data_IF_473708028941
#
_entry.id   IF_473708028941
#
_cell.length_a   1.000
_cell.length_b   1.000
_cell.length_c   1.000
_cell.angle_alpha   90.00
_cell.angle_beta   90.00
_cell.angle_gamma   90.00
#
_symmetry.space_group_name_H-M   'P 1'
#
loop_
_entity.id
_entity.type
_entity.pdbx_description
1 polymer ?
#
# COMPACT_ATOMS: atom_id res chain seq x y z
N UNK A 1 -11.31 -22.67 9.62
CA UNK A 1 -10.10 -22.81 10.62
C UNK A 1 -8.74 -21.97 10.25
N UNK A 2 -8.22 -20.78 10.99
CA UNK A 2 -7.36 -20.56 10.22
C UNK A 2 -6.30 -21.25 9.30
N UNK A 3 -5.48 -20.97 8.30
CA UNK A 3 -4.80 -21.21 7.20
C UNK A 3 -3.38 -20.85 7.26
N UNK A 4 -1.94 -21.69 6.96
CA UNK A 4 -0.93 -21.33 7.24
C UNK A 4 -0.50 -20.98 5.76
N UNK A 5 -0.01 -19.60 5.60
CA UNK A 5 0.56 -19.33 4.16
C UNK A 5 1.70 -19.01 3.74
N UNK A 6 2.78 -19.28 2.82
CA UNK A 6 4.00 -19.02 3.09
C UNK A 6 4.05 -17.57 1.68
N UNK A 7 4.48 -16.42 2.51
CA UNK A 7 4.78 -15.41 1.69
C UNK A 7 5.94 -14.95 1.94
N UNK A 8 6.94 -14.78 0.66
CA UNK A 8 8.39 -14.06 0.82
C UNK A 8 9.07 -15.55 1.34
N UNK A 9 10.14 -15.47 2.09
CA UNK A 9 10.46 -16.60 3.42
C UNK A 9 9.59 -16.82 4.18
N UNK A 10 8.54 -16.05 5.06
CA UNK A 10 7.86 -16.45 5.62
C UNK A 10 6.94 -17.17 5.94
N UNK A 11 5.77 -18.10 6.34
CA UNK A 11 5.02 -18.98 6.83
C UNK A 11 4.14 -17.66 7.97
N UNK A 12 2.81 -17.36 7.32
CA UNK A 12 2.04 -16.75 7.94
C UNK A 12 0.51 -17.35 8.65
N UNK A 13 -0.09 -16.77 9.21
CA UNK A 13 -1.24 -17.38 9.81
C UNK A 13 -2.62 -16.29 9.08
N UNK A 14 -3.04 -16.79 8.58
CA UNK A 14 -5.03 -16.71 7.68
C UNK A 14 -5.68 -16.84 8.41
N UNK A 15 -6.99 -15.94 8.56
CA UNK A 15 -8.33 -16.07 8.21
C UNK A 15 -9.18 -17.29 7.47
N UNK A 16 -10.04 -18.07 7.95
CA UNK A 16 -10.00 -18.93 6.54
C UNK A 16 -10.67 -18.39 5.56
N UNK A 17 -11.40 -17.20 5.57
CA UNK A 17 -12.00 -16.71 4.06
C UNK A 17 -10.94 -15.71 3.71
N UNK A 18 -9.86 -15.50 4.00
CA UNK A 18 -9.02 -14.43 3.46
C UNK A 18 -8.47 -15.34 2.08
N UNK A 19 -8.78 -14.14 1.31
CA UNK A 19 -8.41 -14.30 -0.07
C UNK A 19 -7.36 -14.37 -0.92
N UNK A 20 -5.82 -14.08 -0.09
CA UNK A 20 -4.75 -14.02 -0.89
C UNK A 20 -3.85 -14.72 -1.55
N UNK A 21 -4.14 -16.37 -0.76
CA UNK A 21 -3.68 -17.73 -1.41
C UNK A 21 -4.37 -17.89 -3.02
N UNK A 22 -5.38 -16.70 -3.10
CA UNK A 22 -6.20 -17.34 -4.25
C UNK A 22 -5.93 -16.51 -5.47
N UNK A 23 -5.16 -15.38 -5.09
CA UNK A 23 -4.93 -13.81 -5.94
C UNK A 23 -3.55 -14.16 -6.13
N UNK A 24 -2.60 -14.66 -5.17
CA UNK A 24 -0.93 -15.04 -6.04
C UNK A 24 -1.36 -16.40 -6.54
N UNK A 25 -2.54 -17.40 -6.80
CA UNK A 25 -2.10 -18.37 -7.34
C UNK A 25 -2.71 -17.96 -8.40
N UNK A 26 -3.57 -16.85 -8.69
CA UNK A 26 -4.47 -16.55 -9.88
C UNK A 26 -3.38 -15.50 -10.88
N UNK A 27 -2.96 -14.66 -9.96
CA UNK A 27 -2.04 -13.25 -10.70
C UNK A 27 -0.74 -13.27 -9.78
N UNK A 28 0.22 -14.60 -10.81
CA UNK A 28 1.39 -14.49 -10.11
C UNK A 28 2.33 -13.33 -10.06
N UNK A 29 1.82 -11.54 -10.41
CA UNK A 29 2.39 -11.00 -9.84
C UNK A 29 1.80 -10.08 -8.86
N UNK A 30 0.62 -10.25 -8.19
CA UNK A 30 0.10 -10.28 -7.38
C UNK A 30 1.14 -9.41 -5.94
N UNK A 31 0.87 -8.12 -5.95
CA UNK A 31 2.16 -7.58 -4.66
C UNK A 31 3.46 -8.31 -4.49
N UNK A 32 3.82 -8.79 -5.50
CA UNK A 32 5.00 -9.18 -5.61
C UNK A 32 6.40 -7.96 -5.71
N UNK A 33 5.82 -7.60 -6.73
CA UNK A 33 6.76 -5.50 -6.52
C UNK A 33 7.18 -5.29 -5.31
N UNK A 34 6.42 -5.30 -4.67
CA UNK A 34 7.00 -4.30 -2.93
C UNK A 34 8.11 -5.12 -2.42
N UNK A 35 7.90 -6.63 -2.60
CA UNK A 35 9.17 -7.27 -2.13
C UNK A 35 10.43 -6.44 -2.62
N UNK A 36 10.79 -6.61 -3.77
CA UNK A 36 12.39 -6.25 -4.67
C UNK A 36 12.48 -4.98 -4.51
N UNK A 37 11.46 -3.52 -4.43
CA UNK A 37 11.28 -2.70 -4.42
C UNK A 37 11.71 -2.02 -2.97
N UNK A 38 11.08 -3.13 -2.00
CA UNK A 38 12.10 -2.86 -0.65
C UNK A 38 13.31 -3.40 -0.48
N UNK A 39 13.85 -4.35 -1.63
CA UNK A 39 15.16 -4.78 -1.74
C UNK A 39 16.38 -3.65 -2.18
N UNK A 40 15.67 -3.21 -3.27
CA UNK A 40 16.21 -1.65 -4.01
C UNK A 40 16.58 -0.79 -2.97
N UNK A 41 15.54 -0.74 -2.08
CA UNK A 41 15.48 0.78 -1.45
C UNK A 41 16.17 0.49 -0.47
N UNK A 42 16.68 -0.49 0.60
CA UNK A 42 17.45 -1.15 1.50
C UNK A 42 18.64 -1.50 1.13
N UNK A 43 19.09 -1.67 -0.17
CA UNK A 43 20.37 -1.51 -0.10
C UNK A 43 21.04 -0.06 -0.65
N UNK A 44 20.30 0.76 -0.65
CA UNK A 44 20.76 2.18 -0.43
C UNK A 44 20.72 3.02 0.73
N UNK A 45 19.64 2.23 1.26
CA UNK A 45 19.67 2.78 3.42
C UNK A 45 19.70 1.83 3.88
N UNK A 46 20.59 1.16 3.93
CA UNK A 46 20.97 -0.12 4.53
C UNK A 46 20.14 0.08 6.26
N UNK A 47 20.32 1.53 6.69
CA UNK A 47 20.05 1.94 8.57
C UNK A 47 18.49 2.09 8.62
N UNK A 48 17.88 2.27 6.97
CA UNK A 48 16.43 3.10 7.01
C UNK A 48 15.50 1.89 7.70
N UNK A 49 14.07 2.25 8.17
CA UNK A 49 13.13 1.37 8.47
C UNK A 49 11.70 1.31 7.66
N UNK A 50 10.97 0.45 7.47
CA UNK A 50 9.56 0.65 6.79
C UNK A 50 8.57 1.09 7.88
N UNK A 51 7.55 1.83 6.57
CA UNK A 51 6.31 2.11 7.42
C UNK A 51 5.08 0.96 6.54
N UNK A 52 4.56 0.21 7.21
CA UNK A 52 3.40 -0.20 6.78
C UNK A 52 2.05 0.30 7.15
N UNK A 53 1.22 0.97 6.65
CA UNK A 53 -0.37 1.14 7.50
C UNK A 53 -1.19 0.97 6.40
N UNK A 54 -2.18 0.11 6.66
CA UNK A 54 -3.34 -1.03 6.73
C UNK A 54 -2.48 -2.18 6.31
N UNK A 55 -1.50 -2.88 7.30
CA UNK A 55 -0.82 -3.54 7.14
C UNK A 55 -1.69 -5.07 7.38
N UNK A 56 -3.23 -5.07 7.61
CA UNK A 56 -4.13 -6.08 7.47
C UNK A 56 -3.26 -7.22 8.59
N UNK A 57 -2.71 -8.46 7.98
CA UNK A 57 -2.68 -9.73 8.49
C UNK A 57 -0.95 -9.51 8.83
N UNK A 58 0.15 -8.79 7.92
CA UNK A 58 0.94 -8.35 8.18
C UNK A 58 2.14 -9.47 6.77
N UNK A 59 1.00 -9.07 5.70
CA UNK A 59 1.44 -9.74 4.76
C UNK A 59 2.62 -9.09 3.99
N UNK A 60 2.46 -7.59 3.73
CA UNK A 60 2.74 -6.69 3.00
C UNK A 60 4.10 -6.42 3.89
N UNK A 61 4.43 -6.85 5.15
CA UNK A 61 5.43 -6.70 5.53
C UNK A 61 6.65 -7.87 5.63
N UNK A 62 5.33 -9.00 5.86
CA UNK A 62 6.40 -10.25 5.08
C UNK A 62 7.23 -10.47 3.80
N UNK A 63 6.63 -9.10 2.64
CA UNK A 63 7.04 -8.96 1.37
C UNK A 63 8.12 -8.16 1.37
N UNK A 64 8.22 -7.14 2.27
CA UNK A 64 9.06 -6.10 2.31
C UNK A 64 10.52 -6.84 3.08
N UNK A 65 10.29 -7.55 4.21
CA UNK A 65 11.39 -8.87 4.28
C UNK A 65 11.92 -9.35 3.49
N UNK A 66 10.88 -10.15 2.35
CA UNK A 66 11.54 -11.32 1.92
C UNK A 66 13.10 -11.46 1.64
N UNK A 67 13.42 -10.03 1.60
CA UNK A 67 15.16 -10.22 0.70
C UNK A 67 16.08 -9.60 1.63
N UNK A 68 15.88 -8.77 2.89
CA UNK A 68 16.70 -7.96 3.46
C UNK A 68 15.63 -8.17 5.43
N UNK A 69 15.95 -8.13 6.38
CA UNK A 69 15.72 -8.14 7.31
C UNK A 69 15.41 -6.47 7.81
N UNK A 70 14.47 -5.81 7.99
CA UNK A 70 14.54 -4.25 8.54
C UNK A 70 13.56 -4.38 9.33
N UNK A 71 13.58 -2.97 10.49
CA UNK A 71 12.26 -3.14 10.88
C UNK A 71 10.97 -2.21 10.46
N UNK A 72 9.81 -3.13 10.37
CA UNK A 72 8.86 -2.37 10.11
C UNK A 72 7.89 -2.13 11.16
N UNK A 73 7.11 -0.79 10.90
CA UNK A 73 6.19 -0.45 11.75
C UNK A 73 4.70 -0.54 11.08
N UNK A 74 4.28 -1.78 11.78
CA UNK A 74 3.08 -1.81 11.09
C UNK A 74 2.11 -1.25 11.75
N UNK A 75 0.85 -0.45 11.24
CA UNK A 75 0.17 -0.11 11.67
C UNK A 75 -1.43 -0.46 11.14
N UNK A 76 -2.23 -0.71 12.09
CA UNK A 76 -3.62 -1.43 11.64
C UNK A 76 -4.72 -0.95 13.10
N UNK A 77 -5.49 -0.53 12.35
CA UNK A 77 -6.57 -0.14 13.27
C UNK A 77 -8.15 -1.68 13.45
N UNK A 78 -8.38 -2.07 12.54
CA UNK A 78 -9.05 -3.06 12.57
C UNK A 78 -9.48 -4.32 13.70
N UNK A 79 -10.04 -4.31 14.59
CA UNK A 79 -9.45 -5.67 15.90
C UNK A 79 -9.68 -7.03 15.17
N UNK A 80 -10.23 -6.95 14.06
CA UNK A 80 -10.44 -8.85 13.20
C UNK A 80 -8.94 -9.04 12.69
N UNK A 81 -7.37 -7.99 12.00
CA UNK A 81 -6.68 -8.06 11.93
C UNK A 81 -5.55 -8.47 13.08
N UNK A 82 -5.67 -7.28 13.69
CA UNK A 82 -5.18 -7.03 15.01
C UNK A 82 -4.40 -8.23 15.99
N UNK A 83 -5.18 -9.24 15.85
CA UNK A 83 -4.89 -10.70 16.57
C UNK A 83 -3.90 -11.73 15.50
N UNK A 84 -4.23 -11.83 14.34
CA UNK A 84 -3.15 -11.77 13.16
C UNK A 84 -1.94 -11.36 12.99
N UNK A 85 -2.26 -10.35 13.07
CA UNK A 85 -0.81 -9.05 12.56
C UNK A 85 0.14 -9.59 13.97
N UNK A 86 -0.42 -9.34 15.19
CA UNK A 86 0.40 -9.53 16.31
C UNK A 86 0.92 -11.31 16.19
N UNK A 87 0.57 -12.30 15.99
CA UNK A 87 0.94 -13.75 15.64
C UNK A 87 1.83 -13.55 14.69
N UNK A 88 1.92 -13.04 13.59
CA UNK A 88 2.29 -13.00 12.21
C UNK A 88 3.70 -11.83 12.45
N UNK A 89 3.25 -11.00 12.93
CA UNK A 89 4.65 -10.02 13.63
C UNK A 89 5.91 -10.79 14.41
N UNK A 90 4.77 -12.06 15.21
CA UNK A 90 6.27 -12.47 16.30
C UNK A 90 7.11 -13.62 15.06
N UNK A 91 6.16 -14.14 14.07
CA UNK A 91 7.03 -15.18 13.07
C UNK A 91 8.08 -14.49 11.95
N UNK A 92 7.73 -13.50 12.07
CA UNK A 92 8.06 -12.26 10.80
C UNK A 92 9.79 -12.40 11.40
N UNK A 93 9.58 -11.61 12.37
CA UNK A 93 10.33 -10.79 13.26
C UNK A 93 10.84 -9.46 13.14
N UNK A 94 11.52 -8.54 13.87
CA UNK A 94 12.17 -7.19 13.62
C UNK A 94 10.40 -5.98 13.23
N UNK A 95 9.47 -6.56 13.79
CA UNK A 95 8.15 -5.97 13.32
C UNK A 95 7.86 -4.87 14.79
N UNK A 96 7.48 -3.99 14.68
CA UNK A 96 6.55 -3.39 15.79
C UNK A 96 5.00 -3.15 15.12
N UNK A 97 4.18 -3.14 16.36
CA UNK A 97 2.74 -3.00 15.60
C UNK A 97 2.01 -1.98 16.57
N UNK A 98 1.40 -0.90 16.09
CA UNK A 98 0.46 0.14 16.10
C UNK A 98 -0.71 -0.58 16.00
N UNK A 99 -1.77 -0.25 16.98
CA UNK A 99 -2.91 -0.71 16.92
C UNK A 99 -3.75 0.89 16.88
N UNK A 100 -3.92 1.38 15.35
CA UNK A 100 -4.53 2.44 15.36
C UNK A 100 -5.03 2.75 13.86
N UNK A 101 -5.81 3.62 13.83
CA UNK A 101 -6.31 3.70 12.45
C UNK A 101 -5.66 5.56 12.12
N UNK A 102 -5.27 5.79 11.11
CA UNK A 102 -4.32 7.24 10.73
C UNK A 102 -5.59 7.94 10.10
N UNK A 103 -5.05 9.14 10.36
CA UNK A 103 -5.73 10.57 10.30
C UNK A 103 -5.55 11.70 11.14
N UNK A 104 -6.26 12.71 10.73
CA UNK A 104 -6.25 14.24 11.89
C UNK A 104 -6.40 13.59 13.03
N UNK A 105 -5.76 13.76 14.18
CA UNK A 105 -5.64 13.50 15.45
C UNK A 105 -6.55 13.84 15.99
N UNK A 106 -7.16 13.21 16.65
CA UNK A 106 -8.45 13.07 17.33
C UNK A 106 -9.88 13.31 16.78
N UNK A 107 -10.04 13.03 15.45
CA UNK A 107 -10.90 13.03 14.62
C UNK A 107 -11.47 11.52 15.00
N UNK A 108 -13.03 11.47 14.98
CA UNK A 108 -13.39 10.22 15.27
C UNK A 108 -14.42 9.56 13.77
N UNK A 109 -14.06 8.49 13.65
CA UNK A 109 -14.82 7.66 12.80
C UNK A 109 -15.85 6.43 13.27
N UNK A 110 -16.61 6.19 12.24
CA UNK A 110 -17.48 4.98 13.02
C UNK A 110 -17.35 3.74 12.24
N UNK A 111 -17.00 2.75 13.16
CA UNK A 111 -16.93 1.51 12.03
C UNK A 111 -18.42 0.33 11.99
N UNK A 112 -19.36 1.01 11.96
CA UNK A 112 -20.62 0.32 12.07
C UNK A 112 -21.08 -0.88 10.90
N UNK A 113 -20.14 -0.81 9.82
CA UNK A 113 -20.28 -1.22 8.80
C UNK A 113 -18.57 -1.83 8.15
N UNK A 114 -17.92 -2.33 8.68
CA UNK A 114 -17.08 -3.10 8.19
C UNK A 114 -17.10 -4.30 7.65
N UNK A 115 -17.74 -4.38 6.45
CA UNK A 115 -17.72 -5.73 5.59
C UNK A 115 -16.36 -6.30 5.48
N UNK A 116 -16.01 -6.82 6.21
CA UNK A 116 -14.51 -7.75 6.51
C UNK A 116 -14.96 -9.27 5.57
N UNK A 117 -15.07 -9.19 4.34
CA UNK A 117 -15.71 -10.19 3.23
C UNK A 117 -13.92 -10.23 2.39
N UNK A 118 -13.81 -11.03 2.19
CA UNK A 118 -12.33 -11.75 1.80
C UNK A 118 -10.65 -11.02 1.77
N UNK A 119 -10.66 -10.60 3.22
CA UNK A 119 -9.60 -10.33 3.76
C UNK A 119 -9.16 -8.84 3.22
N UNK A 120 -9.91 -7.98 3.20
CA UNK A 120 -10.10 -6.73 3.07
C UNK A 120 -11.38 -5.98 4.08
N UNK A 121 -11.25 -4.83 4.81
CA UNK A 121 -11.91 -4.25 4.96
C UNK A 121 -11.86 -2.89 4.51
N UNK A 122 -13.11 -2.21 4.59
CA UNK A 122 -13.46 -0.77 3.84
C UNK A 122 -14.13 -0.16 5.18
N UNK A 123 -13.72 1.30 5.74
CA UNK A 123 -14.75 1.70 5.94
C UNK A 123 -15.49 2.70 5.80
N UNK A 124 -16.90 2.47 5.85
CA UNK A 124 -17.89 3.21 5.32
C UNK A 124 -18.45 4.43 6.41
N UNK A 125 -18.49 5.49 5.44
CA UNK A 125 -18.90 6.73 6.45
C UNK A 125 -20.19 6.67 6.55
N UNK A 126 -20.26 6.79 7.87
CA UNK A 126 -21.77 6.14 8.23
C UNK A 126 -22.29 7.71 9.07
N UNK A 127 -23.16 8.43 8.50
CA UNK A 127 -23.96 9.22 9.22
C UNK A 127 -24.63 8.60 10.30
N UNK A 128 -24.92 8.85 11.63
CA UNK A 128 -25.99 8.96 12.86
C UNK A 128 -27.06 7.64 13.00
N UNK A 129 -26.63 6.31 13.50
CA UNK A 129 -27.53 5.43 14.12
C UNK A 129 -26.80 5.20 15.84
N UNK A 130 -27.73 5.04 16.65
CA UNK A 130 -27.27 4.67 18.03
C UNK A 130 -27.13 3.00 18.18
N UNK A 131 -25.90 2.95 18.31
CA UNK A 131 -24.99 2.02 18.51
C UNK A 131 -23.56 1.81 18.21
N UNK A 132 -22.75 2.63 18.21
CA UNK A 132 -21.75 3.31 17.22
C UNK A 132 -20.76 2.54 18.34
N UNK A 133 -19.39 2.15 17.48
CA UNK A 133 -18.00 1.74 17.75
C UNK A 133 -17.34 2.96 17.35
N UNK A 134 -17.11 4.06 18.35
CA UNK A 134 -16.32 5.39 17.37
C UNK A 134 -14.75 5.12 17.98
N UNK A 135 -14.38 5.03 16.60
CA UNK A 135 -12.59 5.11 17.32
C UNK A 135 -11.94 6.28 16.29
N UNK A 136 -10.96 6.89 17.54
CA UNK A 136 -10.17 8.19 17.22
C UNK A 136 -9.11 7.73 16.35
N UNK A 137 -9.02 8.62 15.57
CA UNK A 137 -7.86 8.75 14.84
C UNK A 137 -6.56 9.12 15.39
N UNK A 138 -5.35 9.09 14.34
CA UNK A 138 -4.14 8.54 14.84
C UNK A 138 -3.41 9.87 14.15
N UNK A 139 -2.85 10.83 14.38
CA UNK A 139 -2.13 11.43 13.30
C UNK A 139 -0.66 10.79 12.87
N UNK A 140 -0.09 10.39 11.79
CA UNK A 140 1.26 9.24 12.15
C UNK A 140 2.53 10.64 12.61
N UNK A 141 2.05 11.93 12.66
CA UNK A 141 3.13 12.11 13.34
C UNK A 141 3.30 11.88 14.96
N UNK A 142 2.04 11.65 15.33
CA UNK A 142 1.76 11.05 16.84
C UNK A 142 2.81 9.49 16.74
N UNK A 143 2.27 9.19 16.08
CA UNK A 143 2.62 7.44 15.93
C UNK A 143 4.24 7.58 15.86
N UNK A 144 4.86 8.36 14.98
CA UNK A 144 5.99 8.59 14.68
C UNK A 144 7.44 8.82 16.45
N UNK A 145 6.30 10.25 16.84
CA UNK A 145 6.92 10.49 18.20
C UNK A 145 6.89 9.26 19.31
N UNK A 146 5.97 8.32 19.33
CA UNK A 146 5.86 7.32 19.62
C UNK A 146 6.59 6.11 19.54
N UNK A 147 7.03 5.88 18.47
CA UNK A 147 7.95 5.36 17.69
C UNK A 147 9.21 5.35 16.84
N UNK A 148 10.23 6.36 17.63
CA UNK A 148 11.12 6.88 17.14
C UNK A 148 12.11 6.24 16.48
N UNK A 149 12.07 4.84 16.47
CA UNK A 149 12.98 4.13 15.46
C UNK A 149 12.54 4.31 14.57
N UNK A 150 11.18 4.32 13.50
CA UNK A 150 10.91 4.83 12.65
C UNK A 150 11.18 6.13 11.99
N UNK A 151 11.21 7.62 12.88
CA UNK A 151 11.42 8.10 11.90
C UNK A 151 12.61 8.94 10.94
N UNK A 152 13.42 7.40 10.46
CA UNK A 152 14.36 7.18 9.46
C UNK A 152 13.61 6.33 8.27
N UNK A 153 12.21 6.49 8.08
CA UNK A 153 11.55 5.31 7.08
C UNK A 153 11.53 5.74 5.97
N UNK A 154 12.62 4.64 5.17
CA UNK A 154 12.42 4.46 3.56
C UNK A 154 11.63 4.46 2.54
N UNK A 155 10.79 3.57 3.12
CA UNK A 155 9.75 2.64 2.65
C UNK A 155 8.40 3.19 3.64
N UNK A 156 7.36 3.94 3.18
CA UNK A 156 5.91 3.86 3.26
C UNK A 156 4.99 3.15 2.62
N UNK A 157 4.65 2.40 2.83
CA UNK A 157 3.24 1.68 1.87
C UNK A 157 1.83 1.99 2.90
N UNK A 158 1.04 2.32 2.25
CA UNK A 158 -0.25 3.17 2.36
C UNK A 158 -1.67 2.39 1.37
N UNK A 159 -2.23 1.23 2.28
CA UNK A 159 -3.11 0.27 1.42
C UNK A 159 -4.14 -0.37 2.92
N UNK A 160 -5.71 1.07 2.65
CA UNK A 160 -6.24 0.89 3.33
C UNK A 160 -7.96 1.26 2.95
N UNK A 161 -7.81 0.70 2.17
CA UNK A 161 -9.18 0.45 1.13
C UNK A 161 -9.64 1.29 1.24
N UNK A 162 -9.33 2.81 0.57
CA UNK A 162 -10.43 3.99 0.11
C UNK A 162 -9.64 5.16 1.19
N UNK A 163 -9.01 4.69 2.04
CA UNK A 163 -8.37 6.11 3.00
C UNK A 163 -7.03 6.73 2.55
N UNK A 164 -6.24 6.22 1.51
CA UNK A 164 -4.92 5.96 1.43
C UNK A 164 -4.61 7.59 1.00
N UNK A 165 -5.58 8.53 -0.20
CA UNK A 165 -5.30 9.85 -0.30
C UNK A 165 -5.63 10.95 0.93
N UNK A 166 -6.53 10.30 2.07
CA UNK A 166 -6.45 11.24 2.92
C UNK A 166 -5.40 11.03 3.94
N UNK A 167 -5.32 10.22 4.31
CA UNK A 167 -3.94 9.48 4.50
C UNK A 167 -2.85 10.45 3.93
N UNK A 168 -2.51 10.16 2.69
CA UNK A 168 -1.35 10.79 2.55
C UNK A 168 -1.27 12.47 2.36
N UNK A 169 -2.73 13.15 2.36
CA UNK A 169 -2.68 14.51 2.41
C UNK A 169 -2.98 14.68 3.93
N UNK A 170 -3.49 14.29 4.99
CA UNK A 170 -3.01 14.60 6.10
C UNK A 170 -1.69 14.00 7.11
N UNK A 171 -0.93 13.52 5.86
CA UNK A 171 0.36 12.97 7.23
C UNK A 171 1.47 13.82 5.81
N UNK A 172 0.95 14.84 4.81
CA UNK A 172 2.05 15.75 3.88
C UNK A 172 3.20 15.83 4.47
N UNK A 173 3.22 16.43 5.80
CA UNK A 173 4.47 17.25 6.17
C UNK A 173 5.27 16.20 6.76
N UNK A 174 4.88 14.98 7.46
CA UNK A 174 5.71 13.85 7.47
C UNK A 174 6.32 13.24 6.51
N UNK A 175 5.94 12.90 5.88
CA UNK A 175 6.20 12.25 3.97
C UNK A 175 7.41 13.20 3.64
N UNK A 176 7.17 14.72 3.45
CA UNK A 176 8.25 15.57 3.09
C UNK A 176 9.36 15.79 3.85
N UNK A 177 9.42 15.41 5.56
CA UNK A 177 10.20 15.60 6.24
C UNK A 177 11.27 13.98 5.82
N UNK A 178 10.34 12.77 5.98
CA UNK A 178 10.88 11.97 5.52
C UNK A 178 11.56 11.60 4.04
N UNK A 179 10.59 12.09 3.12
CA UNK A 179 10.92 11.89 2.21
C UNK A 179 11.30 10.06 1.55
N UNK A 180 10.36 9.14 2.19
CA UNK A 180 10.21 7.98 1.92
C UNK A 180 9.71 7.90 0.28
N UNK A 181 10.37 6.75 -0.09
CA UNK A 181 9.68 5.79 -1.63
C UNK A 181 7.83 5.72 -0.92
N UNK A 182 7.33 5.90 -1.38
CA UNK A 182 5.65 5.61 -1.01
C UNK A 182 5.36 4.39 -1.92
N UNK A 183 4.32 3.63 -1.47
CA UNK A 183 4.27 3.11 -2.71
C UNK A 183 2.31 2.50 -1.52
N UNK A 184 1.60 3.09 -2.54
CA UNK A 184 0.35 3.32 -2.43
C UNK A 184 -0.93 2.54 -2.97
N UNK A 185 -2.14 2.23 -2.44
CA UNK A 185 -3.91 1.76 -3.26
C UNK A 185 -4.24 3.13 -4.14
N UNK A 186 -4.41 3.48 -5.27
CA UNK A 186 -5.22 4.14 -6.24
C UNK A 186 -5.96 3.81 -6.52
N UNK A 187 -7.26 3.91 -6.06
CA UNK A 187 -8.77 3.62 -6.15
C UNK A 187 -9.35 4.42 -6.21
N UNK A 188 -10.08 4.97 -7.29
CA UNK A 188 -10.86 6.44 -7.52
C UNK A 188 -12.83 6.25 -7.18
N UNK A 189 -12.60 4.59 -7.01
CA UNK A 189 -13.89 4.72 -6.44
C UNK A 189 -14.50 4.06 -5.31
N UNK A 190 -14.36 4.42 -3.87
CA UNK A 190 -14.37 4.02 -2.57
C UNK A 190 -15.12 4.90 -2.40
N UNK A 191 -15.02 6.45 -2.38
CA UNK A 191 -15.68 7.40 -2.20
C UNK A 191 -16.56 8.47 -3.30
N UNK A 192 -17.32 9.31 -3.22
CA UNK A 192 -17.87 9.54 -4.29
C UNK A 192 -17.08 10.63 -5.70
N UNK A 193 -16.15 11.43 -3.85
CA UNK A 193 -15.28 12.28 -4.34
C UNK A 193 -13.49 11.57 -4.74
N UNK A 194 -13.41 10.56 -4.48
CA UNK A 194 -11.92 9.69 -4.56
C UNK A 194 -11.01 10.01 -5.98
N UNK A 195 -12.46 10.48 -6.72
CA UNK A 195 -11.49 11.12 -8.22
C UNK A 195 -11.05 12.02 -8.33
N UNK A 196 -11.53 13.35 -7.43
CA UNK A 196 -10.79 14.16 -7.42
C UNK A 196 -9.90 14.44 -6.12
N UNK A 197 -9.91 13.55 -5.25
CA UNK A 197 -8.97 13.42 -4.50
C UNK A 197 -7.83 12.79 -4.93
N UNK A 198 -8.16 12.53 -5.39
CA UNK A 198 -6.95 11.16 -5.84
C UNK A 198 -5.87 12.43 -6.87
N UNK A 199 -6.55 13.82 -8.00
CA UNK A 199 -5.75 14.42 -8.41
C UNK A 199 -5.15 15.20 -7.61
N UNK A 200 -5.85 15.69 -6.51
CA UNK A 200 -4.76 16.46 -5.19
C UNK A 200 -4.09 15.77 -4.29
N UNK A 201 -4.23 14.60 -4.51
CA UNK A 201 -3.50 14.05 -3.70
C UNK A 201 -1.61 14.39 -4.56
N UNK A 202 -1.93 13.53 -5.58
CA UNK A 202 -1.06 13.80 -6.72
C UNK A 202 -0.21 15.00 -6.86
N UNK A 203 -1.25 16.06 -6.94
CA UNK A 203 -0.86 17.79 -6.42
C UNK A 203 0.22 17.85 -5.74
N UNK A 204 -0.24 17.60 -4.24
CA UNK A 204 0.22 17.26 -3.48
C UNK A 204 1.47 16.64 -2.88
N UNK A 205 1.43 15.76 -3.70
CA UNK A 205 2.97 15.00 -3.67
C UNK A 205 3.66 15.36 -4.40
N UNK A 206 3.64 16.36 -6.08
CA UNK A 206 4.34 17.10 -6.39
C UNK A 206 4.87 17.94 -5.93
N UNK A 207 4.17 19.10 -5.11
CA UNK A 207 4.33 19.88 -4.24
C UNK A 207 5.79 19.91 -3.44
N UNK A 208 5.55 18.48 -2.59
CA UNK A 208 6.33 17.76 -1.71
C UNK A 208 7.61 17.28 -1.94
N UNK A 209 7.73 17.23 -3.56
CA UNK A 209 9.26 17.02 -4.28
C UNK A 209 9.08 15.42 -4.34
N UNK A 210 7.94 14.94 -5.00
CA UNK A 210 7.53 13.88 -5.46
C UNK A 210 7.15 13.66 -7.51
N UNK A 211 8.38 13.37 -7.88
CA UNK A 211 8.83 13.54 -9.30
C UNK A 211 8.91 12.77 -9.95
N UNK A 212 8.65 11.09 -9.69
CA UNK A 212 8.87 9.93 -10.62
C UNK A 212 8.07 8.78 -9.87
N UNK A 213 7.26 8.30 -10.91
CA UNK A 213 6.17 7.20 -10.33
C UNK A 213 6.45 5.93 -11.40
N UNK A 214 5.76 4.74 -10.78
CA UNK A 214 5.70 3.67 -11.24
C UNK A 214 4.15 3.19 -10.67
N UNK A 215 3.47 3.09 -11.75
CA UNK A 215 2.34 2.32 -12.33
C UNK A 215 2.23 1.15 -12.24
N UNK A 216 1.16 -0.02 -11.37
CA UNK A 216 0.57 -1.27 -11.23
C UNK A 216 -0.45 -0.94 -12.01
N UNK A 217 -1.06 -2.26 -12.15
CA UNK A 217 -2.24 -2.85 -12.43
C UNK A 217 -2.45 -3.13 -10.88
N UNK A 218 -4.17 -3.51 -10.64
CA UNK A 218 -4.51 -3.93 -9.72
C UNK A 218 -4.28 -5.85 -9.62
N UNK A 219 -3.31 -6.64 -10.47
CA UNK A 219 -3.05 -7.69 -10.01
C UNK A 219 -1.57 -7.44 -10.49
N UNK A 220 -0.78 -6.33 -9.83
CA UNK A 220 0.56 -6.66 -9.68
C UNK A 220 1.41 -6.15 -11.26
N UNK A 221 0.73 -6.21 -12.16
CA UNK A 221 1.85 -5.86 -13.62
C UNK A 221 2.32 -4.30 -13.66
N UNK A 222 3.52 -4.17 -13.90
CA UNK A 222 3.78 -3.16 -14.59
C UNK A 222 3.05 -2.41 -15.63
N UNK A 223 2.24 -1.56 -15.68
CA UNK A 223 2.09 -0.80 -16.39
C UNK A 223 2.35 0.10 -16.84
N UNK A 224 3.05 1.39 -16.53
CA UNK A 224 3.41 2.80 -16.98
C UNK A 224 4.51 3.19 -16.02
N UNK A 225 5.21 4.25 -16.50
CA UNK A 225 5.90 5.20 -15.38
C UNK A 225 5.74 6.62 -15.99
N UNK A 226 5.32 7.73 -14.99
CA UNK A 226 4.81 8.86 -15.12
C UNK A 226 6.33 9.48 -14.56
N UNK A 227 6.19 10.92 -14.73
CA UNK A 227 6.73 12.13 -13.93
C UNK A 227 5.74 13.38 -13.69
N UNK A 228 5.98 14.12 -12.60
CA UNK A 228 5.15 14.79 -12.06
C UNK A 228 4.75 16.17 -13.50
N UNK A 229 5.46 15.90 -14.15
CA UNK A 229 5.38 16.68 -15.66
C UNK A 229 4.00 15.99 -16.71
N UNK A 230 3.70 14.48 -16.23
CA UNK A 230 2.56 13.66 -16.76
C UNK A 230 1.53 14.02 -16.59
N UNK A 231 1.29 15.04 -15.36
CA UNK A 231 -0.31 15.48 -14.65
C UNK A 231 -1.45 14.77 -15.43
N UNK A 232 -1.69 15.60 -16.89
CA UNK A 232 -2.29 14.96 -18.24
C UNK A 232 -2.83 13.45 -17.97
N UNK A 233 -1.51 12.59 -18.17
CA UNK A 233 -1.73 11.19 -18.46
C UNK A 233 -2.24 10.51 -17.44
N UNK A 234 -2.58 11.25 -15.61
CA UNK A 234 -3.14 10.71 -14.74
C UNK A 234 -4.56 11.06 -14.63
N UNK A 235 -4.91 11.93 -15.52
CA UNK A 235 -6.26 12.15 -15.82
C UNK A 235 -6.67 10.95 -16.58
N UNK A 236 -5.87 10.85 -18.05
CA UNK A 236 -5.93 9.27 -18.77
C UNK A 236 -6.46 8.18 -17.87
N UNK A 237 -5.60 8.08 -16.79
CA UNK A 237 -5.69 6.56 -16.43
C UNK A 237 -6.87 6.43 -15.28
N UNK A 238 -7.40 8.16 -15.05
CA UNK A 238 -8.81 8.19 -14.34
C UNK A 238 -9.65 7.63 -14.92
N UNK A 239 -9.41 8.31 -16.67
CA UNK A 239 -10.78 7.94 -17.28
C UNK A 239 -10.81 6.84 -18.15
N UNK A 240 -9.77 6.13 -18.00
CA UNK A 240 -9.47 4.11 -18.53
C UNK A 240 -10.08 3.57 -17.42
N UNK A 241 -10.23 4.14 -15.79
CA UNK A 241 -10.42 2.82 -14.51
C UNK A 241 -12.02 3.05 -14.70
N UNK A 242 -12.46 4.55 -15.03
CA UNK A 242 -13.94 4.87 -14.51
C UNK A 242 -14.98 4.24 -16.18
N UNK A 243 -13.85 4.12 -17.38
CA UNK A 243 -14.50 3.27 -18.49
C UNK A 243 -14.54 2.06 -18.17
N UNK A 244 -12.94 1.41 -17.50
CA UNK A 244 -13.06 0.06 -17.42
C UNK A 244 -13.75 -0.29 -16.20
N UNK A 245 -13.96 -0.01 -15.15
CA UNK A 245 -15.47 -0.37 -14.00
C UNK A 245 -16.58 -1.30 -14.27
N UNK A 246 -17.14 -0.36 -15.25
CA UNK A 246 -18.55 -0.94 -16.46
C UNK A 246 -18.24 -2.21 -17.02
N UNK A 247 -16.98 -2.18 -17.56
CA UNK A 247 -16.17 -3.51 -18.65
C UNK A 247 -17.33 -4.74 -17.68
N UNK A 248 -17.82 -5.62 -18.45
CA UNK A 248 -18.18 -6.90 -17.82
C UNK A 248 -17.12 -8.04 -18.30
N UNK A 249 -16.40 -8.18 -17.62
CA UNK A 249 -15.52 -9.57 -17.52
C UNK A 249 -14.62 -9.84 -16.61
N UNK A 250 -13.53 -10.90 -16.68
CA UNK A 250 -13.07 -11.07 -15.22
C UNK A 250 -11.82 -10.34 -15.27
N UNK A 251 -11.39 -9.61 -16.20
CA UNK A 251 -9.65 -9.00 -15.44
C UNK A 251 -10.08 -7.87 -16.11
N UNK A 252 -11.07 -6.85 -14.90
CA UNK A 252 -11.34 -5.48 -15.34
C UNK A 252 -10.23 -4.86 -14.56
N UNK A 253 -9.20 -3.96 -14.77
CA UNK A 253 -8.44 -2.74 -13.98
C UNK A 253 -9.24 -1.61 -13.50
N UNK A 254 -9.12 -2.19 -12.32
CA UNK A 254 -10.62 -0.95 -11.36
C UNK A 254 -9.35 -0.21 -10.51
N UNK A 255 -8.52 -0.39 -9.94
CA UNK A 255 -7.92 0.18 -9.03
C UNK A 255 -6.32 0.23 -9.54
N UNK A 256 -5.27 0.94 -9.13
CA UNK A 256 -3.79 0.90 -9.42
C UNK A 256 -3.16 0.94 -8.19
N UNK A 257 -1.81 0.33 -8.15
CA UNK A 257 -0.78 0.94 -7.10
C UNK A 257 0.15 1.72 -7.76
N UNK A 258 0.32 2.88 -6.87
CA UNK A 258 1.25 3.79 -7.04
C UNK A 258 2.65 3.74 -6.90
N UNK A 259 3.94 3.41 -7.23
CA UNK A 259 5.41 3.88 -6.02
C UNK A 259 5.89 4.78 -6.67
N UNK A 260 5.80 5.66 -5.70
CA UNK A 260 5.90 7.46 -6.07
C UNK A 260 7.54 7.17 -5.66
N UNK A 261 8.48 8.22 -5.88
CA UNK A 261 9.91 8.57 -5.44
C UNK A 261 10.13 10.38 -5.85
N UNK A 262 10.84 10.78 -4.51
CA UNK A 262 10.84 12.16 -4.65
C UNK A 262 12.68 12.01 -5.26
N UNK A 263 12.82 13.22 -5.73
CA UNK A 263 14.01 13.80 -6.65
C UNK A 263 15.11 13.32 -6.23
N UNK A 264 15.28 13.13 -4.90
CA UNK A 264 16.73 12.45 -3.98
C UNK A 264 16.90 10.72 -4.42
N UNK A 265 15.84 10.37 -4.97
CA UNK A 265 15.50 9.10 -5.27
C UNK A 265 15.16 8.30 -6.67
N UNK A 266 15.54 9.56 -7.67
CA UNK A 266 15.70 9.18 -9.39
C UNK A 266 16.39 7.78 -9.49
N UNK A 267 17.50 7.62 -8.89
CA UNK A 267 17.99 6.21 -9.44
C UNK A 267 17.48 4.88 -8.84
N UNK A 268 16.83 5.06 -7.94
CA UNK A 268 15.83 4.07 -7.23
C UNK A 268 14.79 3.85 -8.34
N UNK A 269 14.15 5.34 -9.14
CA UNK A 269 12.96 4.78 -9.97
C UNK A 269 13.71 4.31 -11.15
N UNK A 270 14.90 4.59 -11.78
CA UNK A 270 15.14 4.45 -13.13
C UNK A 270 15.73 3.04 -12.76
N UNK A 271 16.08 2.48 -11.81
CA UNK A 271 16.57 1.20 -11.29
C UNK A 271 15.58 0.23 -11.42
N UNK A 272 14.55 0.71 -10.69
CA UNK A 272 13.28 -0.42 -10.31
C UNK A 272 12.17 -0.29 -11.73
N UNK A 273 12.21 0.37 -12.51
CA UNK A 273 11.96 0.68 -13.66
C UNK A 273 12.82 -0.64 -14.76
N UNK A 274 13.96 -0.25 -15.21
CA UNK A 274 14.30 -1.24 -15.87
C UNK A 274 14.36 -2.60 -15.40
N UNK A 275 14.49 -2.91 -13.97
CA UNK A 275 13.84 -4.29 -13.77
C UNK A 275 12.51 -4.88 -14.37
N UNK A 276 11.74 -4.07 -13.89
CA UNK A 276 9.97 -4.02 -14.62
C UNK A 276 10.12 -4.60 -15.95
N UNK A 277 11.10 -3.82 -16.71
CA UNK A 277 10.92 -4.11 -18.26
C UNK A 277 11.55 -5.31 -18.78
N UNK A 278 12.66 -5.40 -17.85
CA UNK A 278 13.61 -6.71 -17.68
C UNK A 278 12.36 -8.17 -17.25
N UNK A 279 11.84 -7.84 -16.31
CA UNK A 279 10.73 -9.34 -15.45
C UNK A 279 10.00 -9.53 -16.92
N UNK A 280 8.85 -8.48 -17.61
CA UNK A 280 7.97 -8.32 -18.06
C UNK A 280 8.69 -9.29 -19.68
N UNK A 281 9.96 -9.24 -20.40
CA UNK A 281 10.60 -9.52 -21.13
C UNK A 281 10.83 -11.07 -20.78
N UNK A 282 11.43 -11.27 -19.77
CA UNK A 282 11.87 -12.69 -19.56
C UNK A 282 10.42 -13.59 -19.39
N UNK A 283 9.26 -13.29 -19.02
CA UNK A 283 8.26 -13.70 -19.13
C UNK A 283 7.84 -14.33 -20.34
N UNK A 284 7.85 -13.34 -21.31
CA UNK A 284 7.49 -14.05 -22.45
C UNK A 284 8.07 -14.83 -23.45
N UNK A 285 9.64 -14.15 -23.18
CA UNK A 285 10.35 -15.15 -24.05
C UNK A 285 10.23 -16.71 -23.37
N UNK A 286 10.17 -17.10 -21.97
CA UNK A 286 10.17 -18.35 -21.40
C UNK A 286 8.47 -18.89 -21.60
N UNK A 287 7.11 -18.27 -22.12
CA UNK A 287 6.24 -18.76 -22.91
C UNK A 287 6.13 -19.25 -24.01
N UNK A 288 7.18 -18.25 -24.96
CA UNK A 288 7.29 -18.71 -26.21
C UNK A 288 8.49 -20.35 -26.43
N UNK A 289 8.72 -20.54 -25.45
CA UNK A 289 9.80 -21.71 -25.83
C UNK A 289 9.23 -23.02 -24.87
N UNK A 290 7.70 -23.16 -24.65
CA UNK A 290 7.21 -24.20 -24.30
C UNK A 290 5.91 -24.66 -25.48
#
# INVERSE_FOLDING_TARGET
MPKEYIIGRHQLLLPDDHQLDQYQAGWHRYDTALGYIAQVIFQKYPQASAIDIGANIGDSSALIQTYQDVPVLCIEGNPEFIEYLHHNAALIGNIEVEESFVGNDGDIVNFENMDSHDGTASIVNAVNSDGLFLTELKSLEKILQEHPTFQNSKLLKIDTDGFDFSIIQTSISVIGNLSPVLFFEYDIFFTSDARDESLKTLQVLFECGYQSFIVYDNYGNYLLSLTSQDYDKFIDLNTYLFSNRFASGITAVYYLDICAFAEADTDLFEKIRQMERQITIKQVDSEEAV
#
